data_IF_275348062486
#
_entry.id   IF_275348062486
#
_cell.length_a   1.000
_cell.length_b   1.000
_cell.length_c   1.000
_cell.angle_alpha   90.00
_cell.angle_beta   90.00
_cell.angle_gamma   90.00
#
_symmetry.space_group_name_H-M   'P 1'
#
loop_
_entity.id
_entity.type
_entity.pdbx_description
1 polymer ?
#
# COMPACT_ATOMS: atom_id res chain seq x y z
N UNK A 1 11.06 1.36 6.51
CA UNK A 1 11.30 2.45 6.26
C UNK A 1 10.98 2.63 4.93
N UNK A 2 10.34 3.52 4.47
CA UNK A 2 10.21 3.42 2.55
C UNK A 2 11.50 4.48 2.96
N UNK A 3 12.96 4.10 1.74
CA UNK A 3 14.08 4.33 0.80
C UNK A 3 13.26 6.09 0.80
N UNK A 4 14.49 6.94 0.80
CA UNK A 4 14.32 8.21 0.10
C UNK A 4 13.62 8.28 -1.31
N UNK A 5 12.74 9.26 -1.91
CA UNK A 5 12.53 9.65 -3.58
C UNK A 5 12.73 10.66 -3.83
N UNK A 6 13.03 10.32 -5.39
CA UNK A 6 13.68 11.25 -6.66
C UNK A 6 12.78 10.89 -7.97
N UNK A 7 12.13 11.52 -8.30
CA UNK A 7 10.93 11.41 -9.23
C UNK A 7 12.32 10.98 -10.54
N UNK A 8 12.13 9.54 -10.82
CA UNK A 8 12.94 9.01 -11.99
C UNK A 8 11.94 8.63 -13.64
N UNK A 9 12.88 8.93 -14.07
CA UNK A 9 12.07 8.62 -15.53
C UNK A 9 12.06 6.64 -16.03
N UNK A 10 10.83 6.46 -16.06
CA UNK A 10 10.36 4.81 -15.99
C UNK A 10 10.47 4.78 -17.24
N UNK A 11 11.79 4.60 -17.91
CA UNK A 11 11.51 4.11 -19.72
C UNK A 11 12.37 2.93 -19.46
N UNK A 12 12.53 2.35 -18.68
CA UNK A 12 13.33 1.27 -19.39
C UNK A 12 13.10 -0.22 -18.01
N UNK A 13 12.10 -0.90 -17.45
CA UNK A 13 11.44 -1.37 -16.94
C UNK A 13 11.07 -3.41 -17.32
N UNK A 14 11.93 -3.60 -17.19
CA UNK A 14 12.06 -5.42 -17.37
C UNK A 14 12.17 -6.69 -16.06
N UNK A 15 11.53 -7.67 -16.37
CA UNK A 15 11.30 -9.00 -15.37
C UNK A 15 12.55 -9.69 -15.87
N UNK A 16 13.47 -9.30 -16.50
CA UNK A 16 14.64 -9.93 -17.02
C UNK A 16 15.36 -10.68 -15.84
N UNK A 17 16.70 -11.53 -16.77
CA UNK A 17 17.63 -11.81 -16.26
C UNK A 17 18.26 -10.65 -15.02
N UNK A 18 18.96 -10.99 -13.86
CA UNK A 18 19.44 -9.76 -12.73
C UNK A 18 20.75 -10.24 -12.61
N UNK A 19 21.43 -9.28 -12.70
CA UNK A 19 22.92 -9.36 -11.97
C UNK A 19 23.52 -8.75 -10.94
N UNK A 20 24.56 -9.26 -10.40
CA UNK A 20 24.97 -8.31 -9.28
C UNK A 20 25.91 -6.84 -9.59
N UNK A 21 25.44 -6.22 -9.29
CA UNK A 21 25.74 -4.82 -10.09
C UNK A 21 25.33 -3.75 -10.48
N UNK A 22 23.77 -4.54 -11.26
CA UNK A 22 22.71 -3.79 -11.90
C UNK A 22 21.87 -2.83 -11.12
N UNK A 23 22.01 -1.94 -12.14
CA UNK A 23 20.42 -0.67 -11.52
C UNK A 23 19.03 -1.36 -11.84
N UNK A 24 18.18 -1.39 -10.72
CA UNK A 24 17.08 -2.19 -10.63
C UNK A 24 15.95 -0.73 -10.31
N UNK A 25 14.76 -1.22 -10.64
CA UNK A 25 13.53 -0.49 -9.48
C UNK A 25 13.06 -1.40 -8.94
N UNK A 26 12.90 -1.19 -7.42
CA UNK A 26 12.47 -1.93 -6.66
C UNK A 26 11.10 -1.88 -6.10
N UNK A 27 10.47 -2.81 -6.32
CA UNK A 27 8.86 -2.60 -5.52
C UNK A 27 8.80 -2.49 -4.06
N UNK A 28 8.41 -1.64 -3.47
CA UNK A 28 8.39 -1.66 -1.71
C UNK A 28 7.31 -1.94 -1.61
N UNK A 29 7.03 -2.54 0.02
CA UNK A 29 5.43 -2.26 0.70
C UNK A 29 4.53 -1.50 0.86
N UNK A 30 4.99 -0.32 0.17
CA UNK A 30 3.94 0.68 0.21
C UNK A 30 3.41 0.77 -1.28
N UNK A 31 3.70 -0.14 -2.34
CA UNK A 31 3.48 -0.45 -3.75
C UNK A 31 4.07 0.77 -4.39
N UNK A 32 5.09 1.37 -4.34
CA UNK A 32 5.98 2.18 -5.01
C UNK A 32 7.11 1.72 -5.26
N UNK A 33 8.05 2.79 -6.33
CA UNK A 33 9.04 2.01 -6.83
C UNK A 33 10.08 2.71 -6.51
N UNK A 34 11.27 2.18 -5.87
CA UNK A 34 12.62 2.58 -5.49
C UNK A 34 13.79 2.55 -6.16
N UNK A 35 14.44 3.29 -6.39
CA UNK A 35 16.05 2.91 -7.49
C UNK A 35 16.58 1.86 -6.16
N UNK A 36 17.64 1.49 -6.83
CA UNK A 36 18.51 0.06 -6.32
C UNK A 36 19.35 0.18 -6.92
N UNK A 37 20.60 -0.56 -6.38
CA UNK A 37 21.51 -1.21 -7.04
C UNK A 37 21.81 -3.09 -6.66
N UNK A 38 21.56 -3.86 -7.03
CA UNK A 38 21.86 -5.25 -6.79
C UNK A 38 23.44 -5.58 -6.19
N UNK A 39 23.15 -5.98 -4.66
CA UNK A 39 24.64 -6.36 -4.04
C UNK A 39 24.99 -8.25 -4.59
N UNK A 40 24.01 -9.02 -4.57
CA UNK A 40 23.98 -10.28 -4.09
C UNK A 40 23.06 -10.83 -4.99
N UNK A 41 23.04 -12.08 -5.91
CA UNK A 41 21.74 -12.77 -5.97
C UNK A 41 21.69 -13.98 -5.34
N UNK A 42 20.47 -14.14 -4.90
CA UNK A 42 20.12 -15.81 -4.11
C UNK A 42 20.47 -16.73 -5.38
N UNK A 43 21.25 -17.74 -5.02
CA UNK A 43 21.36 -18.80 -5.45
C UNK A 43 19.92 -20.28 -4.99
N UNK A 44 19.10 -19.42 -4.24
CA UNK A 44 18.29 -20.42 -3.69
C UNK A 44 16.86 -20.19 -4.59
N UNK A 45 16.13 -21.67 -4.33
CA UNK A 45 14.72 -21.38 -5.00
C UNK A 45 13.77 -19.87 -4.97
N UNK A 46 13.97 -19.51 -3.73
CA UNK A 46 13.38 -17.81 -3.31
C UNK A 46 13.76 -17.06 -3.99
N UNK A 47 14.82 -16.99 -5.42
CA UNK A 47 14.96 -15.42 -6.32
C UNK A 47 14.90 -14.44 -5.82
N UNK A 48 15.64 -14.91 -4.56
CA UNK A 48 15.74 -13.04 -3.99
C UNK A 48 16.90 -12.44 -4.42
N UNK A 49 17.12 -11.18 -4.36
CA UNK A 49 18.15 -10.17 -4.21
C UNK A 49 18.30 -9.10 -3.24
N UNK A 50 19.72 -8.86 -2.57
CA UNK A 50 20.21 -8.21 -2.04
C UNK A 50 19.97 -7.02 -2.79
N UNK A 51 18.98 -5.55 -2.54
CA UNK A 51 19.38 -4.27 -2.75
C UNK A 51 19.85 -2.79 -1.88
N UNK A 52 20.45 -2.33 -2.34
CA UNK A 52 20.98 -1.18 -1.52
C UNK A 52 20.20 -0.03 -2.58
N UNK A 53 19.57 0.30 -1.61
CA UNK A 53 19.01 1.88 -1.98
C UNK A 53 19.41 2.96 -1.78
N UNK A 54 19.10 3.88 -2.80
CA UNK A 54 19.55 5.24 -2.97
C UNK A 54 19.76 5.64 -1.04
N UNK A 55 19.28 5.33 -0.10
CA UNK A 55 19.40 5.75 1.22
C UNK A 55 20.52 4.97 2.16
N UNK A 56 21.10 4.15 1.60
CA UNK A 56 22.36 3.21 1.67
C UNK A 56 21.36 2.07 2.92
N UNK A 57 20.23 1.74 2.68
CA UNK A 57 19.63 1.00 3.26
C UNK A 57 19.75 0.05 2.12
N UNK A 58 19.63 -1.42 3.27
CA UNK A 58 20.05 -2.78 2.14
C UNK A 58 19.12 -4.15 2.82
N UNK A 59 18.07 -4.53 1.41
CA UNK A 59 17.03 -5.47 2.22
C UNK A 59 16.77 -6.34 0.84
N UNK A 60 16.43 -7.58 1.00
CA UNK A 60 16.43 -8.89 0.57
C UNK A 60 14.62 -8.39 -0.12
N UNK A 61 14.98 -8.76 -1.77
CA UNK A 61 13.55 -8.35 -2.35
C UNK A 61 13.55 -9.24 -3.35
N UNK A 62 12.05 -9.61 -3.65
CA UNK A 62 11.73 -10.82 -4.58
C UNK A 62 12.02 -10.61 -5.64
N UNK A 63 12.20 -10.98 -6.04
CA UNK A 63 12.50 -11.37 -7.90
C UNK A 63 11.34 -10.59 -8.81
N UNK A 64 10.20 -11.21 -8.49
CA UNK A 64 8.91 -10.49 -8.86
C UNK A 64 8.87 -9.05 -8.62
N UNK A 65 9.45 -8.56 -7.63
CA UNK A 65 9.48 -7.37 -7.16
C UNK A 65 10.25 -6.12 -7.46
N UNK A 66 11.08 -7.00 -8.46
CA UNK A 66 12.37 -6.04 -9.15
C UNK A 66 12.61 -5.77 -10.85
N UNK A 67 12.51 -4.96 -11.16
CA UNK A 67 12.69 -4.37 -12.68
C UNK A 67 13.96 -3.94 -13.25
N UNK A 68 14.86 -4.56 -14.29
CA UNK A 68 15.93 -4.29 -14.45
C UNK A 68 15.61 -3.43 -15.81
N UNK A 69 16.68 -2.28 -16.02
CA UNK A 69 17.03 -1.71 -16.62
C UNK A 69 17.47 -2.18 -18.19
N UNK A 70 17.34 -3.31 -18.32
CA UNK A 70 18.32 -3.91 -19.61
C UNK A 70 17.89 -3.91 -20.93
N UNK A 71 18.34 -2.74 -21.70
CA UNK A 71 18.63 -2.34 -23.42
C UNK A 71 19.19 -3.96 -23.50
N UNK A 72 17.87 -4.87 -24.48
CA UNK A 72 18.20 -5.70 -24.81
C UNK A 72 17.33 -6.66 -25.54
N UNK A 73 17.38 -6.85 -27.35
CA UNK A 73 16.59 -7.20 -27.66
C UNK A 73 14.84 -6.91 -27.96
N UNK A 74 14.42 -6.37 -28.92
CA UNK A 74 13.34 -5.81 -29.07
C UNK A 74 12.01 -6.90 -29.52
N UNK A 75 12.63 -7.90 -29.36
CA UNK A 75 11.80 -9.56 -30.42
C UNK A 75 11.44 -10.51 -29.65
N UNK A 76 11.59 -10.61 -27.87
CA UNK A 76 10.66 -10.80 -27.14
C UNK A 76 9.36 -10.88 -26.05
N UNK A 77 8.61 -11.42 -25.71
CA UNK A 77 7.81 -10.90 -24.90
C UNK A 77 8.27 -10.71 -23.40
N UNK A 78 8.33 -9.45 -22.55
CA UNK A 78 8.80 -9.33 -21.09
C UNK A 78 7.79 -10.40 -20.25
N UNK A 79 6.73 -11.16 -20.37
CA UNK A 79 6.09 -11.73 -19.90
C UNK A 79 6.39 -13.15 -19.64
N UNK A 80 6.44 -14.00 -20.93
CA UNK A 80 7.40 -15.11 -21.40
C UNK A 80 8.59 -15.43 -21.71
N UNK A 81 9.37 -14.42 -22.21
CA UNK A 81 10.36 -14.74 -22.70
C UNK A 81 10.54 -15.57 -24.16
N UNK A 82 9.12 -15.26 -24.64
CA UNK A 82 8.92 -16.35 -25.94
C UNK A 82 9.25 -14.90 -27.01
N UNK A 83 9.31 -15.58 -28.30
CA UNK A 83 9.65 -14.66 -29.55
C UNK A 83 8.38 -14.48 -29.70
N UNK A 84 8.14 -13.51 -30.98
CA UNK A 84 6.58 -13.42 -31.65
C UNK A 84 6.11 -14.69 -32.30
N UNK A 85 4.91 -14.81 -31.90
CA UNK A 85 4.39 -15.88 -32.80
C UNK A 85 3.79 -15.34 -34.15
N UNK A 86 2.55 -15.95 -34.82
CA UNK A 86 2.00 -15.36 -35.98
C UNK A 86 1.68 -13.85 -35.91
N UNK A 87 2.05 -13.14 -34.74
CA UNK A 87 1.55 -11.44 -34.55
C UNK A 87 2.25 -11.62 -33.95
N UNK A 88 2.99 -9.82 -34.66
CA UNK A 88 4.17 -8.73 -34.18
C UNK A 88 3.59 -8.82 -32.54
N UNK A 89 4.10 -8.58 -31.86
CA UNK A 89 4.45 -7.74 -30.53
C UNK A 89 3.97 -6.58 -30.02
N UNK A 90 3.19 -6.14 -29.38
CA UNK A 90 3.02 -5.19 -28.78
C UNK A 90 3.83 -4.28 -27.64
N UNK A 91 4.33 -3.27 -28.34
CA UNK A 91 5.27 -2.47 -27.95
C UNK A 91 5.32 -1.24 -26.91
N UNK A 92 5.07 -1.33 -25.45
CA UNK A 92 4.47 -0.29 -24.93
C UNK A 92 5.55 1.28 -25.07
N UNK A 93 4.35 2.34 -25.44
CA UNK A 93 4.77 3.49 -25.32
C UNK A 93 6.37 3.88 -24.60
N UNK A 94 6.25 3.99 -23.22
CA UNK A 94 6.93 4.17 -22.50
C UNK A 94 8.04 3.69 -22.18
N UNK A 95 8.35 2.68 -21.96
CA UNK A 95 9.14 1.34 -21.70
C UNK A 95 9.73 1.01 -23.00
N UNK A 96 9.31 0.67 -24.23
CA UNK A 96 9.51 -0.19 -25.19
C UNK A 96 9.57 -1.77 -24.94
N UNK A 97 9.08 -2.41 -24.22
CA UNK A 97 8.85 -3.70 -23.90
C UNK A 97 7.93 -3.97 -24.77
N UNK A 98 8.25 -4.81 -25.72
CA UNK A 98 7.19 -6.18 -26.51
C UNK A 98 6.17 -7.04 -25.28
N UNK A 99 5.07 -7.49 -25.89
CA UNK A 99 4.12 -7.90 -25.06
C UNK A 99 3.43 -8.81 -25.99
N UNK A 100 3.20 -10.31 -25.73
CA UNK A 100 1.98 -10.69 -26.56
C UNK A 100 0.94 -10.19 -26.16
N UNK A 101 -0.69 -9.93 -27.05
CA UNK A 101 -1.38 -9.38 -26.66
C UNK A 101 -2.54 -9.95 -25.31
N UNK A 102 -2.45 -11.85 -24.84
CA UNK A 102 -2.72 -12.35 -24.18
C UNK A 102 -1.56 -12.38 -22.47
N UNK A 103 -0.21 -12.01 -23.10
CA UNK A 103 0.35 -12.53 -22.01
C UNK A 103 -0.11 -10.83 -20.91
N UNK A 104 -0.05 -10.07 -21.61
CA UNK A 104 -0.71 -8.74 -20.46
C UNK A 104 -1.87 -8.89 -19.88
N UNK A 105 -1.97 -8.19 -18.75
CA UNK A 105 -3.36 -8.01 -17.94
C UNK A 105 -3.58 -6.66 -17.64
N UNK A 106 -5.07 -6.20 -18.33
CA UNK A 106 -5.65 -6.83 -18.90
C UNK A 106 -5.06 -7.40 -20.50
N UNK A 107 -5.73 -8.63 -21.05
CA UNK A 107 -5.24 -8.55 -22.52
C UNK A 107 -5.38 -7.38 -22.97
N UNK A 108 -4.37 -7.19 -24.10
CA UNK A 108 -4.30 -6.30 -25.13
C UNK A 108 -5.31 -5.93 -26.34
N UNK A 109 -6.10 -5.33 -26.78
CA UNK A 109 -7.41 -5.00 -27.39
C UNK A 109 -6.35 -5.54 -28.65
N UNK A 110 -6.99 -5.85 -29.99
CA UNK A 110 -5.96 -6.26 -31.27
C UNK A 110 -5.86 -4.94 -31.77
N UNK A 111 -6.88 -3.36 -31.94
CA UNK A 111 -7.16 -2.28 -32.29
C UNK A 111 -6.17 -1.34 -31.71
N UNK A 112 -5.66 -2.08 -30.56
CA UNK A 112 -4.50 -1.02 -29.74
C UNK A 112 -3.67 -0.52 -30.22
N UNK A 113 -3.27 0.22 -31.20
CA UNK A 113 -2.03 1.53 -31.64
C UNK A 113 -0.75 1.32 -30.51
N UNK A 114 0.24 0.72 -30.98
CA UNK A 114 1.42 0.64 -30.55
C UNK A 114 2.33 2.11 -30.43
N UNK A 115 1.84 3.14 -31.13
CA UNK A 115 2.10 4.36 -30.88
C UNK A 115 1.26 5.08 -29.65
N UNK A 116 0.38 4.96 -29.24
CA UNK A 116 -0.37 4.93 -28.08
C UNK A 116 -0.54 4.32 -26.70
N UNK A 117 -0.41 2.60 -26.79
CA UNK A 117 -0.46 2.01 -25.91
C UNK A 117 0.64 2.20 -24.77
N UNK A 118 0.33 1.55 -23.80
CA UNK A 118 1.10 1.64 -22.17
C UNK A 118 1.04 0.78 -21.37
N UNK A 119 1.79 -0.14 -21.09
CA UNK A 119 1.64 -1.17 -20.53
C UNK A 119 1.36 -1.26 -18.66
N UNK A 120 0.62 -2.40 -18.24
CA UNK A 120 0.16 -1.87 -16.87
C UNK A 120 1.42 -1.18 -15.68
N UNK A 121 2.55 -1.69 -15.94
CA UNK A 121 4.08 -1.45 -15.51
C UNK A 121 4.26 0.34 -15.14
N UNK A 122 3.90 0.75 -16.45
CA UNK A 122 4.29 1.85 -16.96
C UNK A 122 2.99 3.06 -16.18
N UNK A 123 2.00 2.30 -16.64
CA UNK A 123 0.38 2.95 -15.95
C UNK A 123 0.51 3.02 -14.30
N UNK A 124 1.48 2.08 -13.37
CA UNK A 124 1.50 1.94 -12.13
C UNK A 124 2.42 3.22 -11.89
N UNK A 125 3.54 2.69 -12.05
CA UNK A 125 4.85 3.94 -12.15
C UNK A 125 4.43 5.48 -11.69
N UNK A 126 3.73 5.40 -13.18
CA UNK A 126 3.35 7.17 -13.13
C UNK A 126 2.20 7.56 -12.45
N UNK A 127 1.48 6.17 -12.11
CA UNK A 127 -0.05 7.03 -11.08
C UNK A 127 0.00 6.82 -9.53
N UNK A 128 0.60 6.15 -8.89
CA UNK A 128 0.85 5.49 -8.05
C UNK A 128 1.58 6.70 -7.12
N UNK A 129 0.79 7.18 -5.80
CA UNK A 129 2.08 8.35 -5.01
C UNK A 129 1.27 8.28 -3.59
N UNK A 130 2.24 8.62 -3.13
CA UNK A 130 2.33 8.87 -1.53
C UNK A 130 0.52 9.33 -1.24
N UNK A 131 -0.20 8.87 -0.41
CA UNK A 131 -1.46 9.48 0.16
C UNK A 131 -2.49 9.23 -1.01
N UNK A 132 -2.31 8.38 -1.83
CA UNK A 132 -3.11 8.01 -2.81
C UNK A 132 -2.71 8.23 -4.49
N UNK A 133 -3.44 7.34 -5.34
CA UNK A 133 -2.81 7.36 -6.52
C UNK A 133 -3.96 8.39 -7.42
N UNK A 134 -3.03 9.03 -8.39
CA UNK A 134 -3.39 10.25 -9.50
C UNK A 134 -5.13 9.70 -9.37
N UNK A 135 -5.98 10.93 -9.57
CA UNK A 135 -7.33 10.53 -9.68
C UNK A 135 -8.27 11.25 -10.77
N UNK A 136 -7.03 12.01 -12.10
CA UNK A 136 -7.60 12.63 -12.93
C UNK A 136 -7.01 12.25 -13.95
N UNK A 137 -6.82 12.67 -15.41
CA UNK A 137 -6.28 13.05 -16.42
C UNK A 137 -5.54 11.23 -17.05
N UNK A 138 -5.10 11.06 -17.84
CA UNK A 138 -4.90 9.63 -18.98
C UNK A 138 -4.54 8.77 -18.03
N UNK A 139 -3.57 8.89 -17.53
CA UNK A 139 -3.00 7.32 -16.62
C UNK A 139 -3.55 7.42 -15.03
N UNK A 140 -4.60 7.87 -15.07
CA UNK A 140 -5.85 8.12 -13.65
C UNK A 140 -6.50 7.12 -14.47
N UNK A 141 -7.66 7.21 -15.90
CA UNK A 141 -8.13 6.26 -16.04
C UNK A 141 -7.23 5.18 -16.48
N UNK A 142 -6.05 4.91 -17.02
CA UNK A 142 -5.63 3.42 -17.01
C UNK A 142 -5.49 3.18 -16.27
N UNK A 143 -4.88 3.28 -15.18
CA UNK A 143 -4.61 2.66 -14.15
C UNK A 143 -5.99 2.15 -13.81
N UNK A 144 -7.73 2.59 -13.70
CA UNK A 144 -8.55 2.83 -13.55
C UNK A 144 -8.94 1.21 -13.97
N UNK A 145 -8.72 1.29 -15.35
CA UNK A 145 -8.85 -0.13 -16.27
C UNK A 145 -7.86 -0.77 -15.95
N UNK A 146 -6.60 -0.65 -15.90
CA UNK A 146 -5.77 -1.92 -15.15
C UNK A 146 -6.13 -2.70 -14.06
N UNK A 147 -6.67 -1.92 -13.27
CA UNK A 147 -7.12 -2.20 -11.73
C UNK A 147 -8.49 -3.16 -11.91
N UNK A 148 -9.21 -3.45 -12.94
CA UNK A 148 -10.52 -4.33 -13.27
C UNK A 148 -10.13 -5.93 -12.98
N UNK A 149 -8.46 -5.86 -13.05
CA UNK A 149 -7.94 -7.30 -13.05
C UNK A 149 -6.90 -7.70 -12.94
N UNK A 150 -6.78 -8.63 -11.88
CA UNK A 150 -5.60 -8.74 -10.98
C UNK A 150 -4.43 -9.59 -11.73
N UNK A 151 -3.11 -9.33 -12.18
CA UNK A 151 -2.24 -10.09 -12.51
C UNK A 151 -1.80 -11.26 -11.82
N UNK A 152 -2.77 -11.96 -11.01
CA UNK A 152 -2.29 -13.19 -10.41
C UNK A 152 -3.88 -13.49 -9.43
N UNK A 153 -3.73 -14.88 -9.35
CA UNK A 153 -5.35 -15.45 -8.93
C UNK A 153 -5.21 -15.34 -7.48
N UNK A 154 -6.80 -15.02 -6.78
CA UNK A 154 -6.47 -14.74 -5.48
C UNK A 154 -6.44 -16.56 -4.81
N UNK A 155 -6.88 -16.99 -5.35
CA UNK A 155 -7.63 -18.87 -5.25
C UNK A 155 -5.98 -19.76 -4.79
N UNK A 156 -5.03 -18.99 -5.31
CA UNK A 156 -3.21 -19.27 -5.21
C UNK A 156 -2.64 -18.77 -4.04
N UNK A 157 -2.93 -17.79 -3.15
CA UNK A 157 -2.91 -17.66 -1.76
C UNK A 157 -2.98 -18.15 -0.87
N UNK A 158 -1.54 -18.15 -0.03
CA UNK A 158 -1.49 -19.24 0.75
C UNK A 158 -1.55 -18.46 2.38
N UNK A 159 -2.88 -17.74 2.75
CA UNK A 159 -2.95 -16.80 3.86
C UNK A 159 -2.84 -17.47 5.24
N UNK A 160 -2.40 -16.69 6.15
CA UNK A 160 -2.21 -17.18 7.20
C UNK A 160 -3.88 -17.02 8.44
N UNK A 161 -4.33 -17.47 9.60
CA UNK A 161 -5.59 -17.69 9.43
C UNK A 161 -6.23 -16.72 10.08
N UNK A 162 -6.01 -15.83 10.00
CA UNK A 162 -6.21 -13.93 10.29
C UNK A 162 -6.55 -13.35 9.28
N UNK A 163 -5.91 -14.25 8.19
CA UNK A 163 -5.91 -13.33 6.65
C UNK A 163 -5.06 -11.91 6.37
N UNK A 164 -4.14 -11.53 7.45
CA UNK A 164 -3.45 -10.59 7.19
C UNK A 164 -2.19 -10.89 6.38
N UNK A 165 -1.38 -11.81 6.61
CA UNK A 165 -0.39 -12.13 5.43
C UNK A 165 -0.35 -13.18 4.48
N UNK A 166 0.50 -13.07 3.14
CA UNK A 166 0.31 -15.21 2.36
C UNK A 166 1.99 -14.93 2.37
N UNK A 167 1.95 -16.41 2.23
CA UNK A 167 3.12 -16.78 1.72
C UNK A 167 4.08 -16.00 0.67
N UNK A 168 3.41 -16.46 -0.53
CA UNK A 168 3.90 -15.57 -1.82
C UNK A 168 3.96 -13.86 -1.64
N UNK A 169 3.60 -13.46 -0.41
CA UNK A 169 3.67 -11.49 -0.09
C UNK A 169 3.06 -11.00 -1.79
N UNK A 170 2.02 -11.43 -1.94
CA UNK A 170 1.23 -10.66 -2.82
C UNK A 170 -0.06 -10.62 -2.79
N UNK A 171 0.19 -8.94 -2.84
CA UNK A 171 -1.43 -8.20 -2.71
C UNK A 171 -1.41 -7.04 -3.49
N UNK A 172 -2.48 -6.64 -3.46
CA UNK A 172 -2.94 -5.04 -4.57
C UNK A 172 -3.15 -5.41 -5.59
N UNK A 173 -3.99 -4.29 -6.47
CA UNK A 173 -3.81 -4.64 -7.77
C UNK A 173 -1.95 -4.40 -8.97
N UNK A 174 -0.81 -4.11 -7.99
CA UNK A 174 0.16 -4.34 -8.32
C UNK A 174 0.60 -5.77 -7.93
N UNK A 175 0.72 -6.79 -7.71
CA UNK A 175 1.29 -7.65 -7.15
C UNK A 175 2.53 -7.75 -6.46
N UNK A 176 2.43 -6.24 -5.55
CA UNK A 176 4.13 -6.46 -4.96
C UNK A 176 3.87 -6.65 -3.54
N UNK A 177 4.47 -6.23 -2.69
CA UNK A 177 4.41 -6.82 -1.08
C UNK A 177 3.54 -5.71 -0.15
N UNK A 178 3.86 -5.97 0.85
CA UNK A 178 2.83 -5.57 1.87
C UNK A 178 2.56 -5.57 3.08
N UNK A 179 2.59 -5.04 3.92
CA UNK A 179 2.30 -4.66 5.31
C UNK A 179 0.63 -4.34 5.50
N UNK A 180 0.18 -5.09 5.93
CA UNK A 180 -1.28 -4.67 5.88
C UNK A 180 -1.67 -3.45 6.97
N UNK A 181 -1.19 -3.41 8.30
CA UNK A 181 -1.08 -2.45 9.59
C UNK A 181 -0.51 -1.15 8.80
N UNK A 182 0.93 -1.37 7.73
CA UNK A 182 1.02 -0.19 7.29
C UNK A 182 0.48 0.76 5.61
N UNK A 183 -0.46 1.38 5.99
CA UNK A 183 -1.36 2.13 5.09
C UNK A 183 -1.94 1.26 3.80
N UNK A 184 -2.35 -0.28 4.36
CA UNK A 184 -3.27 -0.92 3.40
C UNK A 184 -4.73 -0.38 3.87
N UNK A 185 -5.59 -1.54 2.85
CA UNK A 185 -7.22 -1.44 2.69
C UNK A 185 -7.70 -2.83 2.49
N UNK A 186 -8.26 -3.61 3.47
CA UNK A 186 -8.95 -5.08 3.03
C UNK A 186 -9.86 -4.23 2.42
N UNK A 187 -10.29 -5.21 1.07
CA UNK A 187 -11.46 -5.51 0.44
C UNK A 187 -12.45 -6.05 1.30
N UNK A 188 -13.97 -5.97 1.44
CA UNK A 188 -14.95 -6.48 2.17
C UNK A 188 -15.52 -7.65 1.40
N UNK A 189 -15.69 -7.36 -0.03
CA UNK A 189 -15.82 -8.71 -0.67
C UNK A 189 -14.52 -9.83 -1.25
N UNK A 190 -13.07 -9.45 -1.23
CA UNK A 190 -12.29 -10.98 -1.45
C UNK A 190 -11.24 -10.80 -0.14
N UNK A 191 -11.21 -10.39 0.78
CA UNK A 191 -10.06 -10.68 1.93
C UNK A 191 -8.95 -9.48 1.52
N UNK A 192 -8.99 -9.49 0.24
CA UNK A 192 -7.33 -9.02 -0.54
C UNK A 192 -7.01 -7.60 0.16
N UNK A 193 -5.47 -7.20 0.79
CA UNK A 193 -5.12 -6.13 0.92
C UNK A 193 -4.56 -5.25 -0.47
N UNK A 194 -4.72 -3.88 -0.10
CA UNK A 194 -4.83 -2.87 -1.12
C UNK A 194 -3.93 -1.20 -0.81
N UNK A 195 -2.75 -1.32 -1.31
CA UNK A 195 -1.96 -0.50 -0.87
C UNK A 195 -2.97 1.02 -0.89
N UNK A 196 -2.87 2.14 -0.04
CA UNK A 196 -2.87 3.34 -0.06
C UNK A 196 -3.02 3.71 -1.74
N UNK A 197 -1.09 4.05 -1.84
CA UNK A 197 -0.69 4.57 -2.79
C UNK A 197 -1.63 4.02 -4.30
N UNK A 198 -2.03 2.54 -4.08
CA UNK A 198 -2.65 2.23 -5.08
C UNK A 198 -4.48 2.41 -5.67
N UNK A 199 -4.71 3.15 -4.15
CA UNK A 199 -5.79 3.10 -4.37
C UNK A 199 -6.39 4.73 -5.30
N UNK A 200 -7.54 4.97 -5.73
CA UNK A 200 -8.28 6.10 -6.46
C UNK A 200 -9.09 7.01 -5.33
N UNK A 201 -9.55 6.46 -4.49
CA UNK A 201 -10.63 6.74 -3.81
C UNK A 201 -10.77 7.23 -2.19
N UNK A 202 -9.06 7.39 -1.65
CA UNK A 202 -9.03 8.14 -0.62
C UNK A 202 -9.20 9.89 -0.91
N UNK A 203 -9.45 10.20 0.20
CA UNK A 203 -9.64 11.86 0.04
C UNK A 203 -8.65 12.43 0.85
N UNK A 204 -8.14 11.58 2.37
CA UNK A 204 -6.92 11.76 2.94
C UNK A 204 -6.18 11.23 2.80
N UNK A 205 -4.68 10.88 3.19
CA UNK A 205 -3.54 9.71 3.57
C UNK A 205 -4.26 8.94 4.40
N UNK A 206 -3.82 7.62 4.71
CA UNK A 206 -4.11 6.61 5.61
C UNK A 206 -2.94 7.15 6.64
N UNK A 207 -3.96 6.81 8.56
CA UNK A 207 -2.99 6.31 9.35
C UNK A 207 -2.39 4.69 9.55
N UNK A 208 -1.32 4.25 9.77
CA UNK A 208 -0.72 2.99 9.98
C UNK A 208 -1.87 2.69 11.08
N UNK A 209 -2.24 1.14 10.71
CA UNK A 209 -2.99 0.78 11.59
C UNK A 209 -4.88 0.88 11.57
N UNK A 210 -4.73 2.25 10.56
CA UNK A 210 -6.14 2.62 10.45
C UNK A 210 -7.36 1.66 9.45
N UNK A 211 -7.97 0.43 10.59
CA UNK A 211 -9.05 -0.45 9.91
C UNK A 211 -10.43 0.35 9.97
N UNK A 212 -10.58 1.48 9.99
CA UNK A 212 -12.38 2.13 10.58
C UNK A 212 -12.45 2.77 8.68
N UNK A 213 -12.61 2.02 8.09
CA UNK A 213 -13.09 1.90 6.57
C UNK A 213 -13.69 0.31 6.06
N UNK A 214 -15.02 1.01 5.24
CA UNK A 214 -15.28 0.24 4.49
C UNK A 214 -15.04 0.62 3.15
N UNK A 215 -14.10 -0.88 2.69
CA UNK A 215 -13.81 -0.63 1.13
C UNK A 215 -14.33 -1.70 0.11
N UNK A 216 -14.48 -1.53 -0.65
CA UNK A 216 -14.49 -2.29 -2.32
C UNK A 216 -13.42 -2.17 -3.21
N UNK A 217 -12.34 -3.00 -3.47
CA UNK A 217 -11.73 -2.98 -4.70
C UNK A 217 -12.51 -2.64 -6.58
N UNK A 218 -11.62 -2.44 -6.72
CA UNK A 218 -12.17 -2.18 -8.18
C UNK A 218 -12.51 -3.78 -8.82
N UNK A 219 -12.25 -4.77 -8.55
CA UNK A 219 -12.10 -6.08 -8.64
C UNK A 219 -13.48 -6.41 -8.66
N UNK A 220 -13.84 -5.96 -7.30
CA UNK A 220 -14.95 -6.68 -7.20
C UNK A 220 -16.38 -5.72 -7.41
N UNK A 221 -16.17 -4.39 -7.46
CA UNK A 221 -17.15 -3.49 -7.57
C UNK A 221 -17.21 -3.53 -9.41
N UNK A 222 -16.07 -4.22 -9.80
CA UNK A 222 -16.13 -3.85 -11.36
C UNK A 222 -16.26 -3.18 -12.20
N UNK A 223 -15.54 -1.72 -11.14
CA UNK A 223 -15.36 -0.33 -11.72
C UNK A 223 -14.80 0.80 -10.92
N UNK A 224 -14.98 1.69 -10.51
CA UNK A 224 -14.38 2.48 -9.54
C UNK A 224 -14.59 2.10 -8.02
N UNK A 225 -13.31 2.08 -7.24
CA UNK A 225 -13.52 1.82 -5.62
C UNK A 225 -14.46 2.58 -4.82
N UNK A 226 -14.67 1.59 -4.05
CA UNK A 226 -15.59 2.44 -3.05
C UNK A 226 -15.15 2.47 -1.86
N UNK A 227 -15.47 3.63 -0.97
CA UNK A 227 -14.97 3.39 0.02
C UNK A 227 -15.95 4.22 1.32
N UNK A 228 -15.94 3.94 2.35
CA UNK A 228 -16.82 4.59 3.45
C UNK A 228 -15.69 4.74 4.72
N UNK A 229 -15.76 5.57 5.74
CA UNK A 229 -15.12 6.08 7.03
C UNK A 229 -16.39 5.56 7.97
N UNK A 230 -15.57 4.26 8.83
CA UNK A 230 -16.28 4.14 9.68
C UNK A 230 -16.59 4.78 10.88
N UNK A 231 -17.14 5.22 11.87
CA UNK A 231 -17.64 6.01 12.97
C UNK A 231 -16.84 5.54 13.66
N UNK A 232 -15.62 6.18 14.65
CA UNK A 232 -14.60 6.22 15.66
C UNK A 232 -15.40 6.63 16.77
N UNK A 233 -15.08 6.54 18.11
CA UNK A 233 -14.76 6.92 19.51
C UNK A 233 -13.77 7.82 19.85
N UNK A 234 -13.77 8.43 21.04
CA UNK A 234 -12.33 8.97 21.35
C UNK A 234 -11.29 7.85 22.26
N UNK A 235 -11.62 6.94 22.36
CA UNK A 235 -10.67 5.98 22.67
C UNK A 235 -10.37 5.31 21.25
N UNK A 236 -11.00 5.31 20.37
CA UNK A 236 -10.65 4.69 18.90
C UNK A 236 -9.49 5.35 18.40
N UNK A 237 -9.90 6.84 18.63
CA UNK A 237 -9.13 7.72 18.31
C UNK A 237 -7.46 8.26 18.78
N UNK A 238 -7.55 7.84 19.94
CA UNK A 238 -6.53 7.82 20.88
C UNK A 238 -5.58 6.77 20.60
N UNK A 239 -6.10 4.97 21.10
CA UNK A 239 -5.16 4.12 20.20
C UNK A 239 -4.59 4.58 18.74
N UNK A 240 -5.83 4.83 17.87
CA UNK A 240 -5.00 5.13 16.43
C UNK A 240 -3.73 5.53 16.58
N UNK A 241 -4.03 7.19 16.98
CA UNK A 241 -3.36 7.95 16.97
C UNK A 241 -1.71 7.66 17.97
N UNK A 242 -1.70 6.94 18.79
CA UNK A 242 -0.70 6.55 19.54
C UNK A 242 -0.28 5.15 18.72
N UNK A 243 -1.13 4.18 18.28
CA UNK A 243 -0.18 3.01 17.48
C UNK A 243 0.76 4.19 15.99
N UNK A 244 -0.15 5.05 15.22
CA UNK A 244 0.79 5.82 14.53
C UNK A 244 2.06 6.06 14.80
N UNK A 245 2.49 6.74 16.04
CA UNK A 245 3.20 7.54 16.39
C UNK A 245 4.39 6.29 17.03
N UNK A 246 3.56 5.58 17.38
CA UNK A 246 5.06 4.30 18.21
C UNK A 246 5.17 3.99 16.56
N UNK A 247 4.56 3.77 15.61
CA UNK A 247 5.82 3.18 14.27
C UNK A 247 6.47 4.05 13.90
N UNK A 248 5.67 5.27 13.19
CA UNK A 248 6.43 6.48 13.17
C UNK A 248 8.09 6.71 13.74
N UNK A 249 7.49 6.84 14.96
CA UNK A 249 9.24 7.22 16.18
C UNK A 249 9.71 6.15 16.60
N UNK A 250 8.94 4.56 15.98
CA UNK A 250 9.82 3.42 17.03
C UNK A 250 10.21 3.57 18.61
N UNK A 251 9.05 3.95 19.11
CA UNK A 251 9.34 4.12 20.32
C UNK A 251 7.42 4.09 20.98
N UNK A 252 7.82 3.40 22.54
CA UNK A 252 6.35 2.92 23.33
C UNK A 252 5.72 4.12 23.46
N UNK A 253 6.41 5.25 24.03
CA UNK A 253 5.95 6.71 25.28
C UNK A 253 6.17 7.89 24.26
N UNK A 254 5.26 8.55 24.74
CA UNK A 254 4.95 9.96 24.10
C UNK A 254 3.88 10.76 25.27
N UNK A 255 4.94 12.31 25.26
CA UNK A 255 3.66 13.31 25.56
C UNK A 255 2.77 13.63 25.12
N UNK A 256 1.99 13.79 26.05
CA UNK A 256 0.14 13.96 26.01
C UNK A 256 -0.17 15.43 25.02
N UNK A 257 0.85 16.35 25.89
CA UNK A 257 0.39 17.79 25.17
C UNK A 257 1.21 18.03 23.93
N UNK A 258 2.50 17.48 24.12
CA UNK A 258 3.41 17.78 22.87
C UNK A 258 3.40 16.97 21.75
N UNK A 259 2.76 15.94 21.88
CA UNK A 259 2.96 14.87 20.78
C UNK A 259 1.92 14.21 20.29
N UNK A 260 0.75 13.71 21.25
CA UNK A 260 -0.70 12.98 21.25
C UNK A 260 -1.73 13.89 21.06
N UNK A 261 -1.36 14.88 21.37
CA UNK A 261 -2.85 16.10 21.68
C UNK A 261 -2.08 17.36 20.02
N UNK A 262 -0.88 17.51 20.04
CA UNK A 262 -0.31 18.14 18.79
C UNK A 262 -0.64 17.51 17.61
N UNK A 263 -0.15 16.53 17.27
CA UNK A 263 -0.79 15.43 16.18
C UNK A 263 -2.09 15.70 16.13
N UNK A 264 -3.03 15.10 16.65
CA UNK A 264 -4.09 15.17 16.95
C UNK A 264 -5.14 16.22 16.13
N UNK A 265 -4.16 17.69 16.62
CA UNK A 265 -4.85 18.88 16.58
C UNK A 265 -4.16 19.36 15.13
N UNK A 266 -3.18 19.14 14.45
CA UNK A 266 -2.88 19.50 13.80
C UNK A 266 -3.39 18.85 12.20
N UNK A 267 -3.60 17.71 12.52
CA UNK A 267 -4.22 16.71 11.46
C UNK A 267 -5.96 16.34 11.69
N UNK A 268 -6.63 17.20 12.93
CA UNK A 268 -7.81 17.13 12.90
C UNK A 268 -8.35 16.55 11.53
N UNK A 269 -8.82 17.41 10.55
CA UNK A 269 -9.60 17.10 9.14
C UNK A 269 -8.79 15.63 8.28
N UNK A 270 -7.57 15.75 8.26
CA UNK A 270 -7.22 14.20 7.80
C UNK A 270 -7.55 13.20 8.68
N UNK A 271 -8.15 12.85 9.82
CA UNK A 271 -8.55 11.97 10.73
C UNK A 271 -9.95 11.54 10.41
N UNK A 272 -10.67 12.38 9.43
CA UNK A 272 -11.66 12.04 8.84
C UNK A 272 -12.59 11.59 10.20
N UNK A 273 -13.03 12.16 11.73
CA UNK A 273 -13.13 11.75 12.72
C UNK A 273 -15.08 11.44 12.53
N UNK A 274 -15.94 12.00 11.53
CA UNK A 274 -17.43 11.81 11.63
C UNK A 274 -18.08 12.54 12.39
N UNK A 275 -18.60 12.17 13.44
CA UNK A 275 -19.41 13.10 14.48
C UNK A 275 -18.22 13.41 15.58
N UNK A 276 -17.07 13.02 15.52
CA UNK A 276 -16.07 13.91 16.56
C UNK A 276 -15.62 15.25 16.23
N UNK A 277 -15.81 15.44 14.81
CA UNK A 277 -15.65 16.23 13.85
C UNK A 277 -15.76 17.84 14.38
N UNK A 278 -16.92 17.96 14.77
CA UNK A 278 -17.34 19.26 15.01
C UNK A 278 -17.52 19.67 16.44
N UNK A 279 -16.09 18.87 17.17
CA UNK A 279 -15.94 19.12 18.51
C UNK A 279 -15.20 20.71 18.62
N UNK A 280 -15.09 21.02 19.43
CA UNK A 280 -14.75 22.43 19.73
C UNK A 280 -12.93 21.83 20.42
N UNK A 281 -12.38 22.58 19.73
CA UNK A 281 -10.70 22.41 20.14
C UNK A 281 -10.36 22.81 21.75
N UNK A 282 -11.04 23.70 22.46
CA UNK A 282 -10.79 23.09 23.94
C UNK A 282 -11.78 22.18 24.35
N UNK A 283 -12.26 21.29 24.23
CA UNK A 283 -12.54 20.18 24.63
C UNK A 283 -11.82 19.14 23.87
N UNK A 284 -11.38 19.38 22.87
CA UNK A 284 -10.39 18.07 22.78
C UNK A 284 -9.59 17.30 23.46
N UNK A 285 -8.75 18.48 24.31
CA UNK A 285 -7.34 17.88 25.36
C UNK A 285 -8.62 16.71 26.54
N UNK A 286 -9.73 17.54 27.07
CA UNK A 286 -10.27 16.89 28.37
C UNK A 286 -10.93 15.27 27.08
N UNK A 287 -11.42 15.24 26.24
CA UNK A 287 -11.94 14.20 25.47
C UNK A 287 -10.65 12.54 25.37
N UNK A 288 -9.87 13.67 25.09
CA UNK A 288 -9.00 12.49 24.56
C UNK A 288 -7.67 11.89 25.43
N UNK A 289 -7.76 12.94 26.77
CA UNK A 289 -7.16 12.67 27.92
C UNK A 289 -8.03 11.74 28.80
N UNK A 290 -9.21 11.94 28.79
CA UNK A 290 -10.09 10.96 29.48
C UNK A 290 -10.05 9.53 28.89
N UNK A 291 -9.87 9.27 27.54
CA UNK A 291 -9.97 8.06 26.94
C UNK A 291 -8.64 7.79 27.11
N UNK A 292 -7.64 8.22 27.19
CA UNK A 292 -6.18 7.27 27.44
C UNK A 292 -6.38 7.14 28.83
N UNK A 293 -6.92 8.08 29.96
CA UNK A 293 -6.84 7.54 31.43
C UNK A 293 -7.84 6.45 31.81
N UNK A 294 -9.17 6.36 31.12
CA UNK A 294 -10.40 5.46 31.63
C UNK A 294 -9.97 3.90 31.14
N UNK A 295 -9.03 3.32 29.97
CA UNK A 295 -8.93 2.24 29.38
C UNK A 295 -7.73 1.90 29.81
N UNK A 296 -7.09 1.44 30.91
CA UNK A 296 -6.34 0.87 30.99
C UNK A 296 -5.63 -0.68 30.61
N UNK A 297 -6.62 -1.01 29.77
CA UNK A 297 -7.04 -1.96 29.01
C UNK A 297 -5.76 -2.31 27.75
N UNK A 298 -5.77 -0.62 27.30
CA UNK A 298 -5.37 -0.59 26.00
C UNK A 298 -4.03 0.50 26.26
N UNK A 299 -4.26 1.17 27.72
CA UNK A 299 -3.19 2.31 27.56
C UNK A 299 -2.30 1.95 29.26
N UNK A 300 -1.15 2.46 28.88
CA UNK A 300 -0.62 2.43 30.13
C UNK A 300 0.11 3.76 30.37
N UNK A 301 -0.16 4.55 31.62
CA UNK A 301 0.60 5.63 31.71
C UNK A 301 1.79 5.90 32.45
N UNK A 302 2.94 7.06 32.15
CA UNK A 302 4.10 6.77 32.69
C UNK A 302 3.73 6.72 34.24
N UNK A 303 2.79 7.45 34.98
CA UNK A 303 2.87 6.89 36.58
C UNK A 303 2.96 5.26 36.78
N UNK A 304 2.53 4.64 36.29
CA UNK A 304 2.51 3.36 36.24
C UNK A 304 3.64 2.53 36.03
N UNK A 305 4.53 3.50 35.84
CA UNK A 305 6.44 2.71 35.19
C UNK A 305 7.45 3.37 35.98
N UNK A 306 6.66 4.75 36.95
CA UNK A 306 7.61 5.81 37.48
C UNK A 306 8.12 6.56 36.40
N UNK A 307 7.52 6.82 35.26
CA UNK A 307 8.00 7.57 34.48
C UNK A 307 7.22 9.33 34.53
N UNK A 308 7.51 10.37 33.59
CA UNK A 308 6.82 11.48 33.94
C UNK A 308 5.11 11.12 33.58
N UNK A 309 4.17 11.86 34.32
CA UNK A 309 3.00 11.73 34.51
C UNK A 309 2.00 11.83 33.29
N UNK A 310 2.85 12.46 32.35
CA UNK A 310 1.94 12.82 30.81
C UNK A 310 2.44 12.25 29.98
N UNK A 311 2.84 10.91 29.90
CA UNK A 311 3.37 10.09 29.13
C UNK A 311 2.13 9.09 28.75
N UNK A 312 1.85 8.44 27.40
CA UNK A 312 1.14 7.12 27.16
C UNK A 312 1.70 6.83 26.45
N UNK A 313 1.20 5.33 26.32
CA UNK A 313 1.63 4.23 25.41
C UNK A 313 0.35 2.81 25.70
N UNK A 314 0.76 2.34 24.19
CA UNK A 314 -0.41 1.36 23.80
C UNK A 314 0.23 0.38 24.81
N UNK A 315 -0.69 -0.75 25.50
CA UNK A 315 -0.15 -1.79 26.40
C UNK A 315 0.50 -2.68 25.30
N UNK A 316 -0.52 -3.51 24.33
CA UNK A 316 0.11 -3.89 23.48
C UNK A 316 0.61 -2.97 22.12
N UNK A 317 1.22 -3.19 21.41
CA UNK A 317 1.56 -2.34 20.23
C UNK A 317 0.92 -3.12 19.25
N UNK A 318 -0.47 -3.37 18.81
CA UNK A 318 -1.28 -3.74 17.75
C UNK A 318 -2.16 -2.83 17.66
N UNK A 319 -2.60 -2.41 16.49
CA UNK A 319 -3.84 -1.65 15.62
C UNK A 319 -5.28 -1.42 16.75
N UNK A 320 -5.95 -0.69 16.97
CA UNK A 320 -7.05 -0.58 17.36
C UNK A 320 -7.93 -1.88 16.79
N UNK A 321 -9.07 -2.43 17.80
CA UNK A 321 -9.70 -3.43 17.03
C UNK A 321 -11.17 -2.70 16.89
N UNK A 322 -11.74 -3.07 15.68
CA UNK A 322 -12.71 -2.72 15.65
C UNK A 322 -14.12 -3.77 16.21
N UNK A 323 -14.86 -2.66 16.77
CA UNK A 323 -16.16 -3.30 17.48
C UNK A 323 -16.73 -4.17 16.45
N UNK A 324 -17.66 -5.56 17.20
CA UNK A 324 -18.67 -6.10 16.45
C UNK A 324 -19.52 -5.56 15.82
N UNK A 325 -20.07 -4.18 16.22
CA UNK A 325 -20.99 -2.95 14.88
C UNK A 325 -20.33 -2.72 14.34
N UNK A 326 -19.30 -2.07 14.31
CA UNK A 326 -17.63 -1.86 13.00
C UNK A 326 -17.49 -2.90 12.10
N UNK A 327 -17.43 -4.04 13.05
CA UNK A 327 -17.35 -5.39 11.66
C UNK A 327 -18.29 -5.80 11.63
N UNK A 328 -19.67 -5.65 11.84
CA UNK A 328 -21.20 -6.04 11.31
C UNK A 328 -21.36 -5.06 9.89
N UNK A 329 -20.82 -3.49 10.36
CA UNK A 329 -21.39 -2.92 9.14
C UNK A 329 -20.53 -2.87 8.01
N UNK A 330 -19.37 -3.61 8.38
CA UNK A 330 -18.38 -3.69 6.93
C UNK A 330 -18.69 -5.12 6.40
N UNK A 331 -19.49 -5.74 6.62
CA UNK A 331 -19.69 -6.61 6.34
C UNK A 331 -21.89 -7.08 5.53
N UNK A 332 -22.12 -6.34 6.22
CA UNK A 332 -23.73 -6.27 5.85
C UNK A 332 -24.32 -5.56 4.48
N UNK A 333 -22.87 -5.40 3.22
CA UNK A 333 -23.36 -4.75 2.58
C UNK A 333 -22.32 -5.97 1.11
N UNK A 334 -22.05 -6.68 1.78
CA UNK A 334 -21.74 -8.03 0.67
C UNK A 334 -22.70 -8.93 0.45
N UNK A 335 -23.99 -8.68 1.05
CA UNK A 335 -25.16 -9.60 0.53
C UNK A 335 -26.44 -8.90 -0.45
N UNK A 336 -26.23 -7.38 -0.70
CA UNK A 336 -26.69 -6.75 -1.51
C UNK A 336 -26.50 -6.68 -3.08
#
# INVERSE_FOLDING_TARGET
MSPALSPISVSLLRMGGVSEGDDVLARWSDGLLYLGNVKRVSACETQCCLVRFEDNSEFWVLRKDIHSFAAGVEEVCCICDAPPLKEPLINCLKCRHGYHPECHTPTIEPEADSDSWICRQCVFAVSTKRGGALKRGRFARLMQFMKLRLPYQLSSLDWDPQHLTNQQQCYCYCAGPGEWNLKMLQCGSCGQWFHEACTQCLTKPLLYGDRFYQFQCSVCTKGPETIQRLPMTWVDLAHLVLYHLSLCCKRKYFDFDHEILSFTNENWDSLLLGALSDTPRQDRCHNLLNALNSHKDRFVSGKEIKKKKCLFGLQVRAPPPLTYKQQVSSIQITAQ
#
